data_IF_889910783879
#
_entry.id   IF_889910783879
#
_cell.length_a   1.000
_cell.length_b   1.000
_cell.length_c   1.000
_cell.angle_alpha   90.00
_cell.angle_beta   90.00
_cell.angle_gamma   90.00
#
_symmetry.space_group_name_H-M   'P 1'
#
loop_
_entity.id
_entity.type
_entity.pdbx_description
1 polymer ?
#
# COMPACT_ATOMS: atom_id res chain seq x y z
N UNK A 1 8.16 -29.68 33.22
CA UNK A 1 7.64 -28.80 32.44
C UNK A 1 8.22 -28.91 31.16
N UNK A 2 7.87 -29.00 30.12
CA UNK A 2 8.18 -28.46 28.89
C UNK A 2 8.80 -26.92 28.67
N UNK A 3 9.76 -27.00 28.92
CA UNK A 3 10.49 -25.73 28.33
C UNK A 3 10.03 -25.83 26.57
N UNK A 4 8.74 -24.93 26.76
CA UNK A 4 8.70 -24.20 25.25
C UNK A 4 9.80 -23.78 24.76
N UNK A 5 9.85 -24.28 23.53
CA UNK A 5 10.89 -23.74 22.70
C UNK A 5 11.05 -21.73 22.41
N UNK A 6 11.50 -21.26 22.62
CA UNK A 6 11.50 -19.49 22.25
C UNK A 6 10.83 -19.43 21.15
N UNK A 7 11.06 -20.24 19.64
CA UNK A 7 9.95 -19.93 18.73
C UNK A 7 9.33 -20.34 18.91
N UNK A 8 8.59 -21.10 19.63
CA UNK A 8 7.05 -21.48 20.36
C UNK A 8 6.50 -20.00 20.54
N UNK A 9 6.84 -19.55 21.89
CA UNK A 9 6.97 -18.37 22.41
C UNK A 9 6.30 -17.71 21.32
N UNK A 10 7.19 -16.76 20.37
CA UNK A 10 7.44 -16.06 19.48
C UNK A 10 6.04 -16.08 18.91
N UNK A 11 5.67 -17.60 18.03
CA UNK A 11 4.37 -17.52 17.27
C UNK A 11 3.31 -17.00 18.03
N UNK A 12 3.07 -17.27 19.21
CA UNK A 12 1.98 -17.64 20.10
C UNK A 12 1.85 -15.74 20.62
N UNK A 13 3.37 -15.09 20.74
CA UNK A 13 2.83 -13.79 21.16
C UNK A 13 2.84 -13.24 19.48
N UNK A 14 2.93 -13.09 18.56
CA UNK A 14 2.72 -12.80 16.96
C UNK A 14 0.99 -12.69 16.87
N UNK A 15 0.68 -14.29 17.07
CA UNK A 15 -0.89 -14.45 17.48
C UNK A 15 -1.63 -13.32 17.73
N UNK A 16 -0.75 -13.09 18.93
CA UNK A 16 -1.53 -12.65 20.11
C UNK A 16 -1.56 -10.55 19.82
N UNK A 17 -0.53 -10.62 19.42
CA UNK A 17 -0.10 -8.93 18.85
C UNK A 17 -0.43 -8.79 17.50
N UNK A 18 -1.83 -9.49 17.11
CA UNK A 18 -2.18 -9.04 15.62
C UNK A 18 -1.10 -9.09 14.45
N UNK A 19 0.01 -10.22 14.72
CA UNK A 19 1.36 -9.52 14.04
C UNK A 19 2.34 -8.25 14.18
N UNK A 20 1.99 -7.49 15.06
CA UNK A 20 2.92 -6.18 15.32
C UNK A 20 4.14 -7.03 16.01
N UNK A 21 5.46 -7.30 15.07
CA UNK A 21 6.89 -7.76 15.38
C UNK A 21 7.26 -6.31 16.16
N UNK A 22 7.45 -5.13 16.12
CA UNK A 22 7.19 -4.27 17.24
C UNK A 22 7.03 -4.68 18.45
N UNK A 23 6.25 -4.89 18.79
CA UNK A 23 5.30 -5.09 20.14
C UNK A 23 5.99 -6.56 20.95
N UNK A 24 6.11 -7.32 19.68
CA UNK A 24 6.72 -8.83 20.07
C UNK A 24 7.91 -8.89 20.51
N UNK A 25 8.74 -8.11 19.74
CA UNK A 25 10.19 -7.62 20.09
C UNK A 25 10.14 -6.68 21.63
N UNK A 26 9.10 -6.29 21.87
CA UNK A 26 9.27 -5.41 23.56
C UNK A 26 8.91 -6.53 24.67
N UNK A 27 8.36 -7.38 24.12
CA UNK A 27 7.29 -8.29 24.98
C UNK A 27 8.69 -9.55 25.61
N UNK A 28 8.88 -9.88 24.08
CA UNK A 28 9.96 -11.12 24.62
C UNK A 28 11.94 -10.55 24.71
N UNK A 29 11.88 -9.11 24.91
CA UNK A 29 13.04 -8.53 24.86
C UNK A 29 13.95 -8.81 23.90
N UNK A 30 13.24 -9.17 22.35
CA UNK A 30 14.09 -9.98 21.25
C UNK A 30 14.69 -9.04 20.48
N UNK A 31 15.51 -8.91 19.21
CA UNK A 31 16.20 -7.54 18.09
C UNK A 31 15.10 -8.13 17.15
N UNK A 32 14.48 -6.45 17.47
CA UNK A 32 13.37 -6.68 16.20
C UNK A 32 13.82 -7.02 15.17
N UNK A 33 15.02 -6.69 14.64
CA UNK A 33 15.38 -6.95 13.09
C UNK A 33 15.90 -8.40 13.28
N UNK A 34 15.90 -8.97 14.39
CA UNK A 34 16.21 -10.76 13.93
C UNK A 34 14.45 -11.05 13.66
N UNK A 35 13.56 -10.08 14.13
CA UNK A 35 12.30 -10.45 14.21
C UNK A 35 11.77 -10.32 12.67
N UNK A 36 11.95 -9.17 12.48
CA UNK A 36 12.01 -8.57 10.64
C UNK A 36 12.41 -9.48 9.37
N UNK A 37 13.70 -10.07 10.13
CA UNK A 37 14.15 -10.90 9.44
C UNK A 37 13.93 -12.63 8.60
N UNK A 38 13.45 -13.20 10.10
CA UNK A 38 12.76 -14.12 9.94
C UNK A 38 10.68 -14.38 9.84
N UNK A 39 10.67 -13.47 10.63
CA UNK A 39 8.72 -13.49 10.10
C UNK A 39 8.41 -12.21 9.49
N UNK A 40 9.10 -11.56 9.41
CA UNK A 40 8.57 -10.51 8.34
C UNK A 40 8.20 -10.49 7.22
N UNK A 41 7.77 -9.84 6.30
CA UNK A 41 7.18 -9.37 5.30
C UNK A 41 8.04 -10.56 4.16
N UNK A 42 8.14 -11.35 3.94
CA UNK A 42 9.09 -12.15 2.86
C UNK A 42 8.67 -11.33 1.71
N UNK A 43 9.98 -10.39 0.47
CA UNK A 43 9.24 -9.89 -0.75
C UNK A 43 8.49 -10.94 -1.66
N UNK A 44 7.85 -11.34 -1.66
CA UNK A 44 7.56 -12.20 -2.77
C UNK A 44 7.35 -11.67 -3.96
N UNK A 45 8.34 -12.03 -4.92
CA UNK A 45 8.91 -11.80 -5.91
C UNK A 45 7.95 -12.25 -6.99
N UNK A 46 6.74 -12.92 -6.98
CA UNK A 46 6.05 -13.45 -7.42
C UNK A 46 4.58 -11.98 -7.30
N UNK A 47 4.73 -11.29 -7.97
CA UNK A 47 3.13 -10.46 -8.13
C UNK A 47 2.22 -11.05 -8.52
N UNK A 48 0.89 -11.18 -7.84
CA UNK A 48 0.22 -11.86 -7.71
C UNK A 48 -1.02 -12.28 -8.69
N UNK A 49 -1.39 -13.51 -9.83
CA UNK A 49 -1.80 -13.90 -10.98
C UNK A 49 -2.70 -12.40 -11.11
N UNK A 50 -2.20 -12.23 -12.04
CA UNK A 50 -3.76 -11.00 -12.61
C UNK A 50 -4.82 -11.27 -12.38
N UNK A 51 -5.66 -10.27 -12.05
CA UNK A 51 -7.27 -11.01 -11.86
C UNK A 51 -7.30 -10.46 -13.12
N UNK A 52 -8.75 -10.70 -14.02
CA UNK A 52 -9.03 -10.06 -15.35
C UNK A 52 -9.61 -8.63 -14.82
N UNK A 53 -9.59 -7.76 -16.28
CA UNK A 53 -10.07 -6.52 -16.05
C UNK A 53 -11.39 -6.21 -15.52
N UNK A 54 -11.44 -5.53 -13.99
CA UNK A 54 -13.01 -5.65 -14.04
C UNK A 54 -13.84 -4.19 -14.73
N UNK A 55 -15.15 -4.50 -14.41
CA UNK A 55 -15.72 -4.09 -15.63
C UNK A 55 -16.42 -2.70 -14.73
N UNK A 56 -15.92 -2.73 -13.16
CA UNK A 56 -16.00 -0.85 -12.53
C UNK A 56 -14.31 -1.06 -12.18
N UNK A 57 -13.50 -0.07 -12.07
CA UNK A 57 -12.49 0.18 -11.76
C UNK A 57 -12.40 0.60 -9.83
N UNK A 58 -13.54 0.99 -9.99
CA UNK A 58 -13.66 1.28 -8.15
C UNK A 58 -14.04 -0.29 -7.51
N UNK A 59 -14.09 -1.41 -8.01
CA UNK A 59 -14.23 -2.94 -7.45
C UNK A 59 -12.79 -3.27 -6.53
N UNK A 60 -12.28 -2.06 -7.06
CA UNK A 60 -10.48 -2.28 -6.98
C UNK A 60 -9.90 -1.37 -5.94
N UNK A 61 -8.85 -1.94 -5.24
CA UNK A 61 -8.57 -0.78 -3.63
C UNK A 61 -9.19 -0.89 -2.78
N UNK A 62 -8.53 -0.19 -1.96
CA UNK A 62 -8.91 -0.15 -0.23
C UNK A 62 -10.35 0.17 -0.20
N UNK A 63 -11.34 -0.26 0.74
CA UNK A 63 -12.53 -0.08 0.71
C UNK A 63 -13.49 1.60 1.07
N UNK A 64 -12.14 2.27 2.07
CA UNK A 64 -12.26 3.69 2.53
C UNK A 64 -11.73 4.72 1.27
N UNK A 65 -11.34 3.98 0.32
CA UNK A 65 -10.81 5.56 -0.75
C UNK A 65 -11.31 5.26 -2.36
N UNK A 66 -12.02 3.95 -2.29
CA UNK A 66 -12.57 3.22 -3.71
C UNK A 66 -13.06 4.05 -4.23
N UNK A 67 -14.10 5.00 -3.47
CA UNK A 67 -14.56 6.59 -4.30
C UNK A 67 -13.49 6.99 -5.61
N UNK A 68 -12.14 6.83 -4.50
CA UNK A 68 -11.46 8.18 -5.03
C UNK A 68 -10.33 7.80 -6.10
N UNK A 69 -11.05 5.97 -6.71
CA UNK A 69 -10.17 5.38 -7.73
C UNK A 69 -9.89 6.12 -9.32
N UNK A 70 -8.80 6.30 -9.81
CA UNK A 70 -9.39 7.40 -10.67
C UNK A 70 -8.55 6.38 -12.61
N UNK A 71 -7.87 5.75 -12.18
CA UNK A 71 -6.83 4.92 -13.47
C UNK A 71 -6.76 3.46 -12.65
N UNK A 72 -6.17 2.64 -13.58
CA UNK A 72 -6.10 1.03 -13.31
C UNK A 72 -4.59 0.92 -14.60
N UNK A 73 -3.69 0.28 -13.89
CA UNK A 73 -3.13 -0.43 -15.03
C UNK A 73 -2.36 -1.70 -14.49
N UNK A 74 -1.53 -2.90 -15.55
CA UNK A 74 -1.27 -3.52 -14.80
C UNK A 74 -0.34 -3.48 -14.02
N UNK A 75 0.63 -4.19 -13.04
CA UNK A 75 1.98 -4.28 -12.40
C UNK A 75 2.90 -4.37 -13.61
N UNK A 76 4.02 -3.41 -13.89
CA UNK A 76 5.25 -3.54 -14.82
C UNK A 76 4.56 -3.00 -16.36
N UNK A 77 3.59 -2.76 -16.08
CA UNK A 77 2.40 -2.00 -17.54
C UNK A 77 2.61 -0.31 -17.44
N UNK A 78 2.75 -0.25 -18.68
CA UNK A 78 2.15 1.53 -18.59
C UNK A 78 0.83 1.95 -18.57
N UNK A 79 0.86 3.24 -18.37
CA UNK A 79 -1.04 3.91 -17.97
C UNK A 79 -1.28 3.29 -19.84
N UNK A 80 -2.79 3.37 -19.72
CA UNK A 80 -3.71 2.86 -21.03
C UNK A 80 -3.93 4.20 -21.54
N UNK A 81 -4.02 4.92 -22.38
CA UNK A 81 -4.28 5.94 -23.32
C UNK A 81 -5.72 6.51 -22.65
N UNK A 82 -6.45 5.55 -22.28
CA UNK A 82 -8.10 5.89 -21.94
C UNK A 82 -7.92 6.64 -21.04
N UNK A 83 -6.78 6.39 -20.05
CA UNK A 83 -7.31 7.34 -18.72
C UNK A 83 -5.87 8.84 -18.77
N UNK A 84 -5.45 9.02 -20.24
CA UNK A 84 -4.19 9.95 -19.96
C UNK A 84 -4.96 11.49 -19.46
N UNK A 85 -5.92 11.84 -20.09
CA UNK A 85 -6.79 12.80 -19.61
C UNK A 85 -6.97 13.14 -18.33
N UNK A 86 -7.70 11.79 -17.59
CA UNK A 86 -7.84 11.62 -16.25
C UNK A 86 -6.55 12.03 -15.21
N UNK A 87 -5.58 11.50 -16.05
CA UNK A 87 -4.12 11.36 -15.46
C UNK A 87 -3.78 12.71 -15.22
N UNK A 88 -3.64 13.18 -16.77
CA UNK A 88 -3.15 14.51 -16.34
C UNK A 88 -4.07 15.40 -15.48
N UNK A 89 -5.05 15.69 -15.47
CA UNK A 89 -6.28 16.41 -15.08
C UNK A 89 -5.87 16.01 -13.41
N UNK A 90 -5.53 15.04 -12.95
CA UNK A 90 -5.39 14.43 -11.68
C UNK A 90 -3.71 15.13 -11.18
N UNK A 91 -3.00 15.07 -12.11
CA UNK A 91 -1.85 15.59 -12.13
C UNK A 91 -1.62 17.31 -11.58
N UNK A 92 -2.42 17.73 -12.33
CA UNK A 92 -2.87 19.03 -12.31
C UNK A 92 -3.48 19.83 -10.91
N UNK A 93 -4.18 18.92 -10.48
CA UNK A 93 -4.71 18.89 -9.00
C UNK A 93 -3.64 19.02 -8.06
N UNK A 94 -3.19 17.76 -8.02
CA UNK A 94 -2.07 17.06 -7.09
C UNK A 94 -1.26 18.46 -7.08
N UNK A 95 -0.64 19.11 -8.20
CA UNK A 95 0.27 20.25 -8.30
C UNK A 95 -0.17 21.30 -7.48
N UNK A 96 -1.16 21.70 -7.70
CA UNK A 96 -1.97 22.65 -7.41
C UNK A 96 -2.17 22.47 -5.54
N UNK A 97 -1.99 21.34 -4.75
CA UNK A 97 -2.02 20.91 -3.93
C UNK A 97 -3.43 21.04 -3.11
N UNK A 98 -4.25 21.09 -4.10
CA UNK A 98 -5.80 20.80 -3.75
C UNK A 98 -6.17 18.70 -3.40
N UNK A 99 -5.47 18.32 -4.26
CA UNK A 99 -5.79 16.84 -4.12
C UNK A 99 -4.13 15.90 -3.77
N UNK A 100 -4.42 14.62 -3.10
CA UNK A 100 -3.22 13.76 -2.90
C UNK A 100 -3.66 12.95 -3.68
N UNK A 101 -2.04 12.40 -4.30
CA UNK A 101 -2.19 11.34 -5.47
C UNK A 101 -1.70 9.89 -4.55
N UNK A 102 -1.75 8.99 -4.56
CA UNK A 102 -1.38 7.69 -3.79
C UNK A 102 -1.59 6.42 -5.17
N UNK A 103 -0.89 5.41 -4.67
CA UNK A 103 -0.84 4.40 -5.05
C UNK A 103 -1.00 3.04 -4.32
N UNK A 104 -1.84 1.83 -4.62
CA UNK A 104 -1.52 0.65 -4.16
C UNK A 104 -2.21 -0.01 -4.98
N UNK A 105 -1.06 -1.61 -5.07
CA UNK A 105 -1.55 -2.61 -5.30
C UNK A 105 -2.58 -3.68 -5.05
N UNK A 106 -3.22 -4.10 -5.52
CA UNK A 106 -4.71 -5.10 -6.06
C UNK A 106 -4.68 -6.04 -6.81
N UNK A 107 -4.53 -7.15 -6.56
CA UNK A 107 -4.81 -8.35 -7.51
C UNK A 107 -4.11 -8.23 -9.05
N UNK A 108 -3.08 -7.50 -8.93
CA UNK A 108 -2.12 -7.35 -9.69
C UNK A 108 -2.14 -6.46 -10.55
N UNK A 109 -3.50 -5.31 -10.44
CA UNK A 109 -3.34 -3.95 -10.69
C UNK A 109 -2.72 -3.07 -9.61
N UNK A 110 -2.21 -2.02 -10.39
CA UNK A 110 -1.81 -0.15 -10.02
C UNK A 110 -2.68 -0.14 -10.02
N UNK A 111 -3.74 1.25 -8.91
CA UNK A 111 -4.83 1.23 -8.79
C UNK A 111 -3.98 2.95 -7.93
N UNK A 112 -4.49 3.84 -8.89
CA UNK A 112 -4.17 5.59 -8.57
C UNK A 112 -5.45 6.04 -8.10
N UNK A 113 -5.72 6.39 -6.91
CA UNK A 113 -6.22 7.77 -6.64
C UNK A 113 -6.23 8.96 -6.72
N UNK A 114 -6.91 9.66 -6.40
CA UNK A 114 -7.22 11.29 -6.07
C UNK A 114 -7.84 11.27 -4.94
N UNK A 115 -7.46 11.77 -3.92
CA UNK A 115 -8.09 12.02 -3.24
C UNK A 115 -8.60 13.27 -2.58
N UNK A 116 -9.83 14.24 -2.71
CA UNK A 116 -9.52 15.83 -1.78
C UNK A 116 -9.02 15.88 -0.70
N UNK A 117 -8.48 17.22 -0.38
CA UNK A 117 -7.86 17.33 1.20
C UNK A 117 -8.58 18.10 1.22
N UNK A 118 -9.16 18.13 2.89
CA UNK A 118 -9.54 18.63 3.73
C UNK A 118 -9.40 20.45 3.65
N UNK A 119 -8.20 20.24 4.13
CA UNK A 119 -6.96 21.37 3.93
C UNK A 119 -6.07 21.18 2.68
N UNK A 120 -6.69 22.26 1.30
CA UNK A 120 -5.91 22.49 0.73
C UNK A 120 -4.23 23.02 0.75
N UNK A 121 -3.41 22.32 0.33
CA UNK A 121 -1.71 23.01 0.45
C UNK A 121 -1.71 24.00 -0.45
N UNK A 122 -0.31 24.93 0.05
CA UNK A 122 0.18 25.20 -1.29
C UNK A 122 0.46 24.47 -2.42
N UNK A 123 0.66 25.05 -3.57
CA UNK A 123 0.73 24.68 -4.78
C UNK A 123 2.55 24.03 -4.58
N UNK A 124 2.31 22.81 -4.96
CA UNK A 124 4.12 22.10 -5.12
C UNK A 124 4.72 22.51 -6.21
N UNK A 125 5.98 23.27 -6.05
CA UNK A 125 6.98 23.56 -6.90
C UNK A 125 7.98 23.03 -6.88
N UNK A 126 8.02 21.75 -7.76
CA UNK A 126 9.48 21.06 -7.67
C UNK A 126 10.77 21.86 -8.20
N UNK A 127 10.41 22.97 -8.69
CA UNK A 127 11.35 23.82 -9.01
C UNK A 127 11.57 25.20 -8.29
N UNK A 128 12.82 25.19 -7.73
CA UNK A 128 13.24 26.84 -6.98
C UNK A 128 13.17 27.48 -8.32
N UNK A 129 12.40 28.61 -9.05
CA UNK A 129 12.69 29.59 -9.94
C UNK A 129 13.29 30.99 -8.96
#
# INVERSE_FOLDING_TARGET
MKRASIDNLIEETIKETGGNLSMVARRLGLPYHSLVTKYGPKATATLPAPCPRPTDIKELGREHVRPFVIAIKRCGHEWGDEFADVLTDARRKFDRGTHEMTQSIDQGWVVQYLIPRRNPTNPRRFFHV
#
